data_IF_880100172261
#
_entry.id   IF_880100172261
#
_cell.length_a   1.000
_cell.length_b   1.000
_cell.length_c   1.000
_cell.angle_alpha   90.00
_cell.angle_beta   90.00
_cell.angle_gamma   90.00
#
_symmetry.space_group_name_H-M   'P 1'
#
loop_
_entity.id
_entity.type
_entity.pdbx_description
1 polymer ?
#
# COMPACT_ATOMS: atom_id res chain seq x y z
N UNK A 1 17.80 14.51 -9.12
CA UNK A 1 19.29 14.31 -8.52
C UNK A 1 19.96 12.81 -9.40
N UNK A 2 21.31 12.71 -9.63
CA UNK A 2 21.59 11.52 -9.86
C UNK A 2 21.72 10.65 -8.88
N UNK A 3 21.98 9.20 -9.36
CA UNK A 3 22.27 8.22 -8.19
C UNK A 3 23.83 8.17 -7.05
N UNK A 4 24.65 8.78 -8.05
CA UNK A 4 25.91 9.35 -7.69
C UNK A 4 25.80 9.99 -6.77
N UNK A 5 24.71 11.40 -6.74
CA UNK A 5 25.01 12.01 -5.50
C UNK A 5 23.74 11.34 -4.05
N UNK A 6 22.81 10.62 -4.81
CA UNK A 6 21.82 9.99 -3.68
C UNK A 6 23.14 9.04 -2.68
N UNK A 7 23.90 8.31 -3.41
CA UNK A 7 25.26 7.44 -2.57
C UNK A 7 25.95 8.60 -1.80
N UNK A 8 26.27 9.17 -2.12
CA UNK A 8 27.13 10.00 -1.08
C UNK A 8 27.13 11.13 -0.60
N UNK A 9 25.12 11.64 -0.57
CA UNK A 9 24.58 11.80 0.58
C UNK A 9 23.40 10.95 1.63
N UNK A 10 23.58 10.20 0.91
CA UNK A 10 22.53 8.71 2.09
C UNK A 10 24.15 7.94 2.65
N UNK A 11 25.48 8.04 2.13
CA UNK A 11 26.16 7.11 2.97
C UNK A 11 26.17 5.45 2.44
N UNK A 12 25.42 5.37 1.07
CA UNK A 12 24.99 4.42 0.70
C UNK A 12 25.88 3.75 -0.63
N UNK A 13 26.64 2.44 -0.51
CA UNK A 13 27.21 1.24 -1.02
C UNK A 13 26.97 1.48 -2.44
N UNK A 14 25.36 1.00 -2.67
CA UNK A 14 24.98 0.82 -3.61
C UNK A 14 23.42 1.93 -3.86
N UNK A 15 23.36 2.62 -5.38
CA UNK A 15 21.84 2.82 -5.71
C UNK A 15 21.19 2.15 -7.26
N UNK A 16 20.42 1.93 -6.55
CA UNK A 16 19.27 1.29 -8.09
C UNK A 16 18.00 1.72 -8.22
N UNK A 17 17.68 2.12 -9.28
CA UNK A 17 15.91 2.54 -9.79
C UNK A 17 14.90 1.59 -9.46
N UNK A 18 14.00 1.81 -8.92
CA UNK A 18 13.10 0.77 -8.67
C UNK A 18 12.01 1.11 -9.59
N UNK A 19 11.60 0.24 -10.43
CA UNK A 19 10.85 0.69 -11.84
C UNK A 19 9.33 0.06 -11.45
N UNK A 20 8.62 0.78 -9.87
CA UNK A 20 7.75 -0.10 -9.90
C UNK A 20 6.65 0.99 -9.66
N UNK A 21 5.44 0.98 -10.17
CA UNK A 21 4.18 1.69 -9.97
C UNK A 21 4.32 2.85 -11.07
N UNK A 22 2.81 3.29 -10.85
CA UNK A 22 2.47 4.33 -11.75
C UNK A 22 2.81 6.12 -11.82
N UNK A 23 2.67 6.14 -10.25
CA UNK A 23 2.85 7.77 -9.60
C UNK A 23 3.78 8.84 -10.07
N UNK A 24 4.38 8.30 -11.26
CA UNK A 24 5.25 9.24 -11.64
C UNK A 24 6.53 9.58 -10.53
N UNK A 25 6.41 9.14 -9.56
CA UNK A 25 7.71 9.40 -8.70
C UNK A 25 8.95 8.40 -9.09
N UNK A 26 9.82 9.14 -8.79
CA UNK A 26 11.47 8.36 -8.48
C UNK A 26 11.65 7.42 -7.42
N UNK A 27 11.38 6.46 -7.63
CA UNK A 27 11.74 5.33 -6.58
C UNK A 27 13.25 4.57 -6.89
N UNK A 28 14.40 5.01 -5.84
CA UNK A 28 15.68 4.37 -5.76
C UNK A 28 15.86 3.84 -4.48
N UNK A 29 16.21 2.48 -4.72
CA UNK A 29 16.75 1.78 -3.62
C UNK A 29 18.35 1.84 -3.04
N UNK A 30 18.42 2.21 -2.41
CA UNK A 30 19.83 2.55 -1.81
C UNK A 30 20.23 1.36 -0.48
N UNK A 31 21.43 0.67 -0.79
CA UNK A 31 22.00 -0.37 0.37
C UNK A 31 23.42 0.35 1.08
N UNK A 32 22.94 0.20 2.18
CA UNK A 32 23.88 1.37 3.31
C UNK A 32 24.30 0.09 4.44
N UNK A 33 25.47 -0.61 3.66
CA UNK A 33 25.99 -1.53 5.04
C UNK A 33 24.68 -2.76 4.96
N UNK A 34 24.53 -2.83 6.28
CA UNK A 34 23.51 -3.91 6.05
C UNK A 34 21.66 -3.92 5.97
N UNK A 35 21.85 -2.25 6.18
CA UNK A 35 20.44 -1.61 5.54
C UNK A 35 19.65 -1.48 4.68
N UNK A 36 18.95 -1.45 4.05
CA UNK A 36 18.05 -1.05 2.67
C UNK A 36 17.37 -0.37 2.82
N UNK A 37 17.42 0.77 2.27
CA UNK A 37 16.51 1.90 2.44
C UNK A 37 15.93 2.37 0.66
N UNK A 38 14.80 3.19 0.89
CA UNK A 38 14.11 3.43 -0.21
C UNK A 38 13.86 4.94 -0.55
N UNK A 39 14.90 5.76 -1.33
CA UNK A 39 14.47 7.15 -1.68
C UNK A 39 13.48 7.24 -2.61
N UNK A 40 12.69 7.95 -2.14
CA UNK A 40 10.96 8.26 -3.24
C UNK A 40 11.39 9.86 -3.02
N UNK A 41 11.12 10.46 -4.88
CA UNK A 41 10.79 12.09 -4.98
C UNK A 41 10.07 12.29 -6.00
N UNK A 42 9.16 12.98 -5.80
CA UNK A 42 7.97 13.64 -6.59
C UNK A 42 6.98 14.26 -6.00
N UNK A 43 5.63 14.67 -6.70
CA UNK A 43 4.82 15.72 -6.71
C UNK A 43 3.91 14.47 -5.36
N UNK A 44 3.39 15.01 -4.57
CA UNK A 44 3.13 14.42 -3.87
C UNK A 44 3.73 13.94 -2.26
N UNK A 45 4.53 13.66 -2.29
CA UNK A 45 5.96 12.71 -1.50
C UNK A 45 5.71 13.22 -0.15
N UNK A 46 5.63 14.65 0.13
CA UNK A 46 5.49 15.57 1.48
C UNK A 46 4.04 14.91 2.17
N UNK A 47 3.21 14.96 1.18
CA UNK A 47 1.93 14.64 1.76
C UNK A 47 1.84 13.33 2.19
N UNK A 48 2.58 12.20 1.35
CA UNK A 48 2.90 10.78 2.19
C UNK A 48 3.58 10.57 3.09
N UNK A 49 5.11 11.64 3.19
CA UNK A 49 5.63 11.27 4.40
C UNK A 49 4.89 11.64 6.20
N UNK A 50 3.57 12.47 5.65
CA UNK A 50 3.28 13.29 6.91
C UNK A 50 2.36 11.94 7.37
N UNK A 51 1.43 11.12 6.21
CA UNK A 51 0.74 9.97 6.41
C UNK A 51 1.46 9.00 7.10
N UNK A 52 2.45 8.63 6.58
CA UNK A 52 3.55 7.71 6.82
C UNK A 52 3.78 8.42 8.79
N UNK A 53 4.08 9.20 8.64
CA UNK A 53 4.25 9.64 9.83
C UNK A 53 3.33 9.28 10.90
N UNK A 54 2.11 9.67 10.88
CA UNK A 54 1.07 9.51 11.20
C UNK A 54 0.80 7.95 11.66
N UNK A 55 1.12 7.42 11.00
CA UNK A 55 1.03 5.44 10.59
C UNK A 55 1.60 5.16 11.71
N UNK A 56 3.10 5.53 11.47
CA UNK A 56 3.85 4.95 12.08
C UNK A 56 3.59 5.30 13.58
N UNK A 57 3.00 6.62 14.47
CA UNK A 57 3.15 7.20 15.32
C UNK A 57 1.89 6.42 16.52
N UNK A 58 0.89 5.95 15.33
CA UNK A 58 -0.14 4.75 15.94
C UNK A 58 0.16 3.44 16.07
N UNK A 59 1.43 3.12 15.72
CA UNK A 59 2.41 2.27 15.61
C UNK A 59 1.53 0.42 14.89
N UNK A 60 1.13 1.01 13.76
CA UNK A 60 0.79 0.31 12.64
C UNK A 60 1.79 0.00 12.06
N UNK A 61 1.80 -1.40 11.19
CA UNK A 61 3.38 -1.59 10.42
C UNK A 61 3.39 -1.33 9.43
N UNK A 62 4.50 0.15 9.08
CA UNK A 62 4.74 0.40 7.99
C UNK A 62 6.15 1.11 7.39
N UNK A 63 6.79 1.23 6.40
CA UNK A 63 8.01 1.81 6.57
C UNK A 63 8.54 2.82 7.58
N UNK A 64 9.53 2.56 8.72
CA UNK A 64 9.85 4.03 9.08
C UNK A 64 10.41 5.16 8.15
N UNK A 65 10.52 6.27 8.95
CA UNK A 65 10.78 7.77 8.12
C UNK A 65 12.53 7.84 8.57
N UNK A 66 13.46 7.76 7.80
CA UNK A 66 14.86 7.69 8.09
C UNK A 66 15.20 9.30 7.78
N UNK A 67 15.03 9.57 6.93
CA UNK A 67 15.19 11.36 6.29
C UNK A 67 13.94 12.13 5.43
N UNK A 68 13.80 12.86 5.32
CA UNK A 68 12.52 13.78 4.48
C UNK A 68 12.90 15.33 4.10
N UNK A 69 12.72 15.83 2.91
CA UNK A 69 12.34 17.43 2.94
C UNK A 69 11.23 17.83 1.49
N UNK A 70 11.26 18.36 1.08
CA UNK A 70 9.53 19.36 0.32
C UNK A 70 9.16 18.34 -0.40
N UNK A 71 10.00 17.85 -1.50
CA UNK A 71 9.63 17.15 -2.45
C UNK A 71 10.24 15.42 -2.21
N UNK A 72 10.65 14.60 -0.98
CA UNK A 72 11.44 13.75 -1.13
C UNK A 72 11.55 12.92 0.34
N UNK A 73 11.45 11.79 0.22
CA UNK A 73 10.97 10.85 1.49
C UNK A 73 12.64 9.79 1.39
N UNK A 74 13.00 9.35 2.56
CA UNK A 74 13.79 8.33 2.81
C UNK A 74 13.72 7.36 3.75
N UNK A 75 13.03 6.12 3.26
CA UNK A 75 12.84 5.26 4.15
C UNK A 75 13.57 3.72 4.60
N UNK A 76 12.83 3.03 5.91
CA UNK A 76 13.17 1.57 5.54
C UNK A 76 13.12 0.75 4.91
N UNK A 77 13.75 -0.25 4.46
CA UNK A 77 12.78 -1.09 3.66
C UNK A 77 11.55 -1.69 4.95
N UNK A 78 10.53 -2.58 4.14
CA UNK A 78 9.18 -2.82 5.29
C UNK A 78 9.47 -4.31 4.51
N UNK A 79 9.81 -5.39 5.86
CA UNK A 79 10.13 -6.56 5.74
C UNK A 79 8.87 -7.62 5.18
N UNK A 80 9.48 -8.31 4.34
CA UNK A 80 8.28 -9.26 3.99
C UNK A 80 8.32 -9.15 2.57
N UNK A 81 7.17 -9.82 1.66
CA UNK A 81 7.44 -9.90 0.38
C UNK A 81 5.80 -9.53 0.05
N UNK A 82 5.68 -8.56 -0.78
CA UNK A 82 4.00 -7.85 -1.47
C UNK A 82 3.24 -8.98 -1.78
N UNK A 83 1.90 -8.52 -1.80
CA UNK A 83 0.85 -9.93 -1.63
C UNK A 83 1.01 -10.17 -4.09
N UNK A 84 1.35 -9.06 -4.61
CA UNK A 84 1.33 -9.43 -5.80
C UNK A 84 2.23 -10.40 -6.64
N UNK A 85 3.67 -11.16 -5.30
CA UNK A 85 4.00 -11.75 -5.93
C UNK A 85 4.01 -13.48 -6.00
N UNK A 86 4.53 -14.07 -6.98
CA UNK A 86 3.89 -15.55 -7.51
C UNK A 86 4.24 -16.58 -5.87
N UNK A 87 3.18 -16.48 -4.77
CA UNK A 87 3.03 -16.88 -4.05
C UNK A 87 2.81 -18.71 -4.14
N UNK A 88 3.32 -19.87 -3.25
CA UNK A 88 2.97 -21.13 -3.60
C UNK A 88 1.43 -21.06 -3.75
N UNK A 89 1.11 -22.07 -4.22
CA UNK A 89 -0.48 -22.37 -4.29
C UNK A 89 -0.85 -22.63 -3.08
N UNK A 90 -0.21 -23.36 -2.38
CA UNK A 90 -0.85 -23.84 -1.25
C UNK A 90 -1.02 -22.58 -0.41
N UNK A 91 -0.17 -22.12 0.03
CA UNK A 91 0.08 -20.75 0.60
C UNK A 91 -1.03 -19.48 0.42
N UNK A 92 -1.42 -19.43 -0.56
CA UNK A 92 -2.50 -18.65 -1.53
C UNK A 92 -3.69 -17.90 -0.60
N UNK A 93 -4.53 -18.91 0.00
CA UNK A 93 -5.00 -19.21 0.85
C UNK A 93 -5.16 -18.33 2.78
N UNK A 94 -3.65 -18.63 2.55
CA UNK A 94 -3.78 -17.80 3.82
C UNK A 94 -3.28 -16.38 4.10
N UNK A 95 -2.54 -16.24 2.59
CA UNK A 95 -1.98 -14.90 1.93
C UNK A 95 -3.36 -13.80 1.83
N UNK A 96 -4.72 -14.31 1.26
CA UNK A 96 -5.59 -13.73 1.03
C UNK A 96 -6.48 -13.27 2.71
N UNK A 97 -6.10 -14.16 3.60
CA UNK A 97 -6.82 -14.04 4.98
C UNK A 97 -5.73 -12.81 5.39
N UNK A 98 -4.67 -12.92 5.79
CA UNK A 98 -3.95 -11.62 6.18
C UNK A 98 -3.96 -10.49 5.31
N UNK A 99 -4.32 -10.71 3.84
CA UNK A 99 -4.33 -8.96 3.52
C UNK A 99 -6.01 -8.55 3.84
N UNK A 100 -6.57 -9.41 4.16
CA UNK A 100 -8.15 -9.28 5.00
C UNK A 100 -7.94 -8.67 6.56
N UNK A 101 -7.04 -9.52 7.18
CA UNK A 101 -6.65 -9.09 8.69
C UNK A 101 -5.72 -7.49 8.48
N UNK A 102 -5.42 -7.34 7.40
CA UNK A 102 -4.04 -6.01 7.67
C UNK A 102 -5.45 -4.72 7.04
N UNK A 103 -6.10 -5.33 6.83
CA UNK A 103 -7.37 -4.48 6.22
C UNK A 103 -8.41 -4.18 7.76
N UNK A 104 -8.57 -4.90 7.83
CA UNK A 104 -9.47 -4.45 9.26
C UNK A 104 -8.88 -4.04 10.45
N UNK A 105 -7.16 -4.43 10.28
CA UNK A 105 -6.42 -3.70 11.53
C UNK A 105 -6.19 -2.09 11.20
N UNK A 106 -6.15 -2.02 9.85
CA UNK A 106 -6.06 -0.24 9.27
C UNK A 106 -7.43 0.10 9.31
N UNK A 107 -8.63 -0.62 9.52
CA UNK A 107 -9.80 0.23 9.51
C UNK A 107 -10.43 0.41 10.83
N UNK A 108 -9.95 -0.06 11.99
CA UNK A 108 -10.38 0.17 13.25
C UNK A 108 -9.12 1.20 14.17
N UNK A 109 -8.24 1.99 13.67
CA UNK A 109 -7.32 3.11 13.29
C UNK A 109 -8.67 3.99 13.40
N UNK A 110 -8.59 4.99 14.97
CA UNK A 110 -8.99 5.89 14.99
C UNK A 110 -8.03 7.29 14.79
N UNK A 111 -8.70 8.63 14.89
CA UNK A 111 -7.73 10.11 15.19
C UNK A 111 -6.70 10.43 13.92
N UNK A 112 -7.35 9.47 13.00
CA UNK A 112 -6.41 10.37 11.11
C UNK A 112 -6.84 11.42 11.02
N UNK A 113 -5.75 12.35 10.80
CA UNK A 113 -6.22 13.91 10.19
C UNK A 113 -5.92 14.01 9.01
N UNK A 114 -6.31 13.51 7.75
CA UNK A 114 -6.35 13.35 6.65
C UNK A 114 -7.34 12.64 6.12
N UNK A 115 -8.60 13.76 5.22
CA UNK A 115 -9.13 13.41 4.69
C UNK A 115 -8.91 12.51 3.71
N UNK A 116 -10.35 10.89 3.11
CA UNK A 116 -9.68 10.50 1.85
C UNK A 116 -9.55 11.16 0.75
N UNK A 117 -8.74 11.33 -0.56
CA UNK A 117 -9.09 12.00 -1.66
C UNK A 117 -10.42 11.60 -2.26
N UNK A 118 -10.98 10.26 -2.23
CA UNK A 118 -11.85 9.81 -2.75
C UNK A 118 -13.54 10.63 -2.29
N UNK A 119 -14.48 11.08 -2.66
CA UNK A 119 -15.95 11.10 -2.48
C UNK A 119 -16.50 9.94 -1.69
N UNK A 120 -16.95 10.74 -0.49
CA UNK A 120 -18.10 9.52 0.08
C UNK A 120 -18.08 9.92 2.07
N UNK A 121 -19.03 9.24 2.65
CA UNK A 121 -18.91 9.56 3.72
C UNK A 121 -18.78 8.25 4.58
N UNK A 122 -17.73 8.28 5.67
CA UNK A 122 -17.31 7.06 6.18
C UNK A 122 -16.45 7.57 7.39
N UNK A 123 -15.90 6.84 8.45
CA UNK A 123 -15.29 6.83 9.77
C UNK A 123 -14.48 5.56 9.86
N UNK A 124 -13.40 5.01 8.67
CA UNK A 124 -12.82 3.88 8.59
C UNK A 124 -11.50 4.91 8.33
N UNK A 125 -10.30 4.53 8.66
CA UNK A 125 -9.10 5.04 8.12
C UNK A 125 -8.79 3.99 6.66
N UNK A 126 -8.60 4.73 5.44
CA UNK A 126 -8.47 3.80 4.06
C UNK A 126 -7.17 4.09 3.87
N UNK A 127 -6.45 2.99 3.33
CA UNK A 127 -5.50 3.13 2.38
C UNK A 127 -5.43 4.24 1.51
N UNK A 128 -6.67 4.03 0.51
CA UNK A 128 -6.68 5.01 -0.71
C UNK A 128 -6.65 4.37 -2.15
N UNK A 129 -5.25 3.23 -1.61
CA UNK A 129 -4.84 2.30 -3.13
C UNK A 129 -4.60 1.06 -2.37
N UNK A 130 -5.47 0.56 -2.04
CA UNK A 130 -5.29 -0.93 -0.95
C UNK A 130 -5.18 -1.89 -2.10
N UNK A 131 -4.20 -2.78 -2.97
CA UNK A 131 -3.64 -3.17 -4.13
C UNK A 131 -2.70 -4.54 -3.53
N UNK A 132 -2.62 -4.91 -4.25
CA UNK A 132 -1.23 -6.36 -3.58
C UNK A 132 -0.22 -6.18 -3.80
N UNK A 133 0.17 -4.94 -4.56
CA UNK A 133 1.59 -4.72 -4.59
C UNK A 133 1.85 -4.12 -3.29
N UNK A 134 0.79 -3.04 -2.71
CA UNK A 134 1.19 -2.36 -1.59
C UNK A 134 0.75 -3.07 0.08
N UNK A 135 0.30 -4.31 0.30
CA UNK A 135 0.45 -5.23 1.22
C UNK A 135 1.51 -6.03 1.33
N UNK A 136 2.06 -6.32 2.58
CA UNK A 136 3.46 -6.91 2.84
C UNK A 136 2.74 -8.29 3.87
N UNK A 137 3.13 -9.16 3.42
CA UNK A 137 3.06 -10.66 4.23
C UNK A 137 4.27 -10.97 4.55
N UNK A 138 4.69 -11.87 5.95
CA UNK A 138 5.66 -12.41 5.95
C UNK A 138 5.57 -13.37 5.34
N UNK A 139 6.58 -14.14 4.74
CA UNK A 139 6.75 -15.30 3.85
C UNK A 139 6.61 -16.86 5.21
N UNK A 140 7.29 -16.52 6.64
CA UNK A 140 7.40 -17.73 6.75
C UNK A 140 5.81 -17.98 8.05
N UNK A 141 5.63 -17.07 8.56
CA UNK A 141 4.59 -16.87 9.37
C UNK A 141 3.00 -17.14 8.46
N UNK A 142 3.10 -16.61 7.47
CA UNK A 142 2.04 -16.03 6.28
C UNK A 142 0.71 -15.09 6.97
N UNK A 143 1.43 -14.21 7.85
CA UNK A 143 1.09 -13.08 8.53
C UNK A 143 0.99 -11.77 7.89
N UNK A 144 0.16 -10.90 8.10
CA UNK A 144 0.37 -9.29 7.60
C UNK A 144 1.33 -8.65 8.51
N UNK A 145 2.55 -7.92 7.49
CA UNK A 145 3.63 -7.77 8.04
C UNK A 145 3.70 -5.99 8.17
N UNK A 146 2.39 -5.48 6.85
CA UNK A 146 2.48 -4.00 6.73
C UNK A 146 2.06 -3.23 5.43
N UNK A 147 1.98 -2.14 5.16
CA UNK A 147 1.63 -1.23 3.78
C UNK A 147 2.88 -0.49 3.16
N UNK A 148 2.53 0.07 2.18
CA UNK A 148 3.34 0.80 1.06
C UNK A 148 2.71 1.79 0.83
N UNK A 149 2.60 3.22 0.09
CA UNK A 149 2.25 3.85 -0.55
C UNK A 149 1.10 4.65 -0.28
N UNK A 150 1.27 5.14 0.61
CA UNK A 150 0.32 6.39 1.73
C UNK A 150 -0.07 7.34 1.19
N UNK A 151 0.23 7.90 -0.17
CA UNK A 151 -0.10 9.21 -0.51
C UNK A 151 -1.52 9.53 -0.39
N UNK A 152 -2.75 8.15 -0.52
CA UNK A 152 -3.90 8.33 -0.50
C UNK A 152 -4.83 7.95 1.03
N UNK A 153 -4.30 8.21 1.86
CA UNK A 153 -4.26 7.33 3.31
C UNK A 153 -5.13 8.20 4.11
N UNK A 154 -6.11 8.10 4.29
CA UNK A 154 -7.22 8.79 4.93
C UNK A 154 -8.69 8.45 5.50
N UNK A 155 -9.35 9.48 6.15
CA UNK A 155 -10.44 8.57 6.26
C UNK A 155 -11.98 8.65 5.47
N UNK A 156 -12.38 7.62 5.18
CA UNK A 156 -13.37 7.30 3.99
C UNK A 156 -14.29 6.32 4.57
N UNK A 157 -15.31 6.04 3.36
CA UNK A 157 -15.67 4.63 3.66
C UNK A 157 -14.64 3.09 3.29
N UNK A 158 -14.71 2.56 4.18
CA UNK A 158 -14.21 1.13 4.24
C UNK A 158 -14.33 0.08 2.91
N UNK A 159 -15.61 0.76 2.10
CA UNK A 159 -15.28 -0.02 0.88
C UNK A 159 -15.12 0.32 -0.07
N UNK A 160 -13.85 1.34 -0.17
CA UNK A 160 -12.92 1.72 -1.24
C UNK A 160 -11.58 0.77 -1.45
N UNK A 161 -11.54 0.46 0.25
CA UNK A 161 -9.98 -0.73 -0.23
C UNK A 161 -10.60 -1.78 -0.42
N UNK A 162 -11.63 -1.89 -0.03
CA UNK A 162 -12.35 -4.03 -0.45
C UNK A 162 -12.77 -3.66 -1.73
N UNK A 163 -13.08 -2.36 -2.47
CA UNK A 163 -13.10 -2.62 -4.17
C UNK A 163 -12.28 -2.24 -4.72
N UNK A 164 -10.36 -1.34 -4.44
CA UNK A 164 -9.29 -1.45 -4.83
C UNK A 164 -9.11 -2.79 -4.80
N UNK A 165 -8.54 -3.52 -3.97
CA UNK A 165 -8.00 -4.73 -3.53
C UNK A 165 -9.04 -6.21 -4.58
N UNK A 166 -10.42 -5.95 -4.45
CA UNK A 166 -10.92 -6.56 -5.17
C UNK A 166 -11.04 -6.86 -6.60
N UNK A 167 -10.25 -5.17 -7.12
CA UNK A 167 -10.11 -4.93 -8.24
C UNK A 167 -8.89 -5.27 -8.54
N UNK A 168 -7.93 -5.80 -7.55
CA UNK A 168 -6.81 -6.17 -7.74
C UNK A 168 -6.27 -7.68 -7.88
N UNK A 169 -7.45 -8.41 -7.27
CA UNK A 169 -7.38 -9.75 -7.31
C UNK A 169 -8.27 -10.59 -8.71
N UNK A 170 -9.41 -9.60 -8.94
CA UNK A 170 -10.22 -10.12 -10.13
C UNK A 170 -9.84 -10.05 -11.24
N UNK A 171 -9.18 -9.20 -11.58
CA UNK A 171 -8.08 -9.38 -13.01
C UNK A 171 -6.76 -9.95 -13.39
N UNK A 172 -6.63 -9.84 -14.43
CA UNK A 172 -4.93 -9.96 -15.22
C UNK A 172 -4.00 -9.38 -14.08
N UNK A 173 -4.65 -8.38 -13.10
CA UNK A 173 -2.61 -8.07 -12.82
C UNK A 173 -2.29 -9.25 -11.22
N UNK A 174 -3.21 -9.88 -10.92
CA UNK A 174 -2.84 -10.89 -10.03
C UNK A 174 -3.35 -12.11 -10.24
N UNK A 175 -3.31 -12.84 -11.45
CA UNK A 175 -4.22 -14.16 -11.90
C UNK A 175 -3.66 -15.32 -11.01
N UNK A 176 -2.43 -15.36 -10.55
CA UNK A 176 -2.16 -16.58 -9.23
C UNK A 176 -3.12 -16.59 -8.19
N UNK A 177 -3.97 -15.87 -7.87
CA UNK A 177 -5.22 -16.11 -7.26
C UNK A 177 -6.26 -16.35 -7.67
N UNK A 178 -6.30 -16.83 -8.63
CA UNK A 178 -7.48 -17.02 -9.38
C UNK A 178 -8.94 -15.99 -9.74
N UNK A 179 -8.97 -14.88 -10.05
CA UNK A 179 -9.69 -14.25 -10.45
C UNK A 179 -10.59 -13.98 -9.58
N UNK A 180 -12.36 -14.02 -9.91
CA UNK A 180 -13.17 -13.57 -9.39
C UNK A 180 -13.22 -13.88 -7.71
N UNK A 181 -13.58 -15.28 -7.82
CA UNK A 181 -13.83 -16.34 -7.29
C UNK A 181 -12.89 -15.69 -5.47
N UNK A 182 -11.31 -15.60 -5.84
CA UNK A 182 -10.82 -14.83 -4.91
C UNK A 182 -10.87 -13.63 -4.44
N UNK A 183 -11.39 -12.81 -5.28
CA UNK A 183 -11.92 -11.54 -5.04
C UNK A 183 -12.76 -11.35 -4.05
N UNK A 184 -13.97 -12.08 -4.38
CA UNK A 184 -15.41 -12.46 -3.80
C UNK A 184 -14.62 -13.03 -2.09
N UNK A 185 -13.73 -14.30 -2.13
CA UNK A 185 -13.54 -14.31 -1.10
C UNK A 185 -12.82 -13.60 0.05
N UNK A 186 -11.94 -12.91 -0.49
CA UNK A 186 -11.11 -11.46 0.15
C UNK A 186 -12.25 -10.88 1.02
N UNK A 187 -13.38 -10.05 -0.15
CA UNK A 187 -14.80 -9.48 0.64
C UNK A 187 -15.22 -9.81 2.13
N UNK A 188 -15.61 -11.49 1.37
CA UNK A 188 -16.04 -12.53 2.82
C UNK A 188 -14.90 -12.84 3.95
N UNK A 189 -13.65 -12.63 4.13
CA UNK A 189 -12.74 -12.97 4.39
C UNK A 189 -12.69 -11.88 5.68
N UNK A 190 -12.82 -10.32 4.95
CA UNK A 190 -13.14 -9.59 5.88
C UNK A 190 -14.44 -9.10 6.43
N UNK A 191 -15.21 -9.72 5.84
CA UNK A 191 -16.69 -9.64 6.71
C UNK A 191 -17.65 -8.69 5.94
N UNK A 192 -17.42 -8.39 4.58
CA UNK A 192 -17.97 -7.42 3.61
C UNK A 192 -19.16 -8.40 2.92
N UNK A 193 -19.80 -7.40 2.44
CA UNK A 193 -20.58 -8.04 1.16
C UNK A 193 -20.32 -8.44 0.27
N UNK A 194 -19.44 -8.74 -1.08
CA UNK A 194 -19.35 -9.08 -2.43
C UNK A 194 -19.86 -8.76 -2.90
N UNK A 195 -21.44 -8.64 -2.96
CA UNK A 195 -22.26 -8.11 -3.96
C UNK A 195 -22.74 -6.71 -3.62
N UNK A 196 -22.54 -6.35 -2.76
CA UNK A 196 -22.60 -4.67 -1.99
C UNK A 196 -22.22 -3.58 -3.43
N UNK A 197 -22.84 -2.75 -3.88
CA UNK A 197 -22.66 -2.08 -5.22
C UNK A 197 -21.46 -0.91 -5.08
N UNK A 198 -21.08 -0.62 -3.69
CA UNK A 198 -19.87 0.31 -3.58
C UNK A 198 -19.06 -0.53 -4.15
N UNK A 199 -18.48 -1.62 -4.03
CA UNK A 199 -17.71 -2.27 -4.75
C UNK A 199 -17.49 -1.74 -6.36
N UNK A 200 -18.29 -1.71 -7.09
CA UNK A 200 -18.37 -1.40 -8.34
C UNK A 200 -18.37 0.37 -8.63
N UNK A 201 -18.57 0.55 -7.69
CA UNK A 201 -18.85 2.10 -7.91
C UNK A 201 -17.60 2.69 -7.35
N UNK A 202 -16.81 2.12 -6.62
CA UNK A 202 -15.40 2.48 -6.16
C UNK A 202 -14.10 1.91 -7.09
N UNK A 203 -14.37 1.44 -8.17
CA UNK A 203 -13.85 1.04 -9.14
C UNK A 203 -14.20 1.30 -9.87
N UNK A 204 -15.32 2.14 -10.52
CA UNK A 204 -15.37 3.19 -11.83
C UNK A 204 -14.99 4.35 -11.46
N UNK A 205 -14.70 4.69 -9.76
CA UNK A 205 -13.93 6.25 -9.74
C UNK A 205 -12.24 6.22 -10.01
N UNK A 206 -11.97 5.14 -9.59
CA UNK A 206 -10.68 4.75 -9.01
C UNK A 206 -10.31 5.09 -11.06
N UNK A 207 -11.23 3.94 -11.72
CA UNK A 207 -10.87 3.88 -13.36
C UNK A 207 -10.45 5.24 -13.90
N UNK A 208 -11.65 6.12 -13.58
CA UNK A 208 -12.22 7.02 -14.00
C UNK A 208 -10.70 8.58 -13.77
N UNK A 209 -10.39 8.06 -12.45
CA UNK A 209 -9.28 9.48 -12.14
C UNK A 209 -10.46 10.45 -11.63
N UNK A 210 -11.64 10.49 -11.37
CA UNK A 210 -12.76 11.58 -11.50
C UNK A 210 -12.74 12.04 -9.61
N UNK A 211 -12.03 11.45 -9.00
CA UNK A 211 -11.51 12.13 -7.40
C UNK A 211 -9.95 12.85 -7.28
N UNK A 212 -9.80 13.00 -8.10
CA UNK A 212 -8.19 13.72 -8.16
C UNK A 212 -8.26 15.56 -8.37
N UNK A 213 -8.34 16.12 -7.49
CA UNK A 213 -8.03 16.99 -7.83
C UNK A 213 -7.62 18.10 -8.95
#
# INVERSE_FOLDING_TARGET
MDLNTLQDRFGAANAEPVHVGCSGATVVRLDRGSERLYYKAGPGVSDEADRLAWLGSVGFPCPQIVDRGNNWLLTTELPGRDASQDWPAADRPAVLAAIADGLRALDQLSGCPFPSPFPGRGDAVTHGDYAAPNVFIDPDTLRFCGILDLGRLGVGDRYLDLALMFKSLRGSLNPQYGGLPAARRFVELYGGDPDDPRIEHYITLDDSGDYMP
#
